data_IF_335505739947
#
_entry.id   IF_335505739947
#
_cell.length_a   1.000
_cell.length_b   1.000
_cell.length_c   1.000
_cell.angle_alpha   90.00
_cell.angle_beta   90.00
_cell.angle_gamma   90.00
#
_symmetry.space_group_name_H-M   'P 1'
#
loop_
_entity.id
_entity.type
_entity.pdbx_description
1 polymer ?
#
# COMPACT_ATOMS: atom_id res chain seq x y z
N UNK A 1 9.32 -2.80 -10.78
CA UNK A 1 10.53 -1.63 -11.27
C UNK A 1 10.81 -2.67 -12.46
N UNK A 2 11.48 -1.72 -13.44
CA UNK A 2 12.12 -1.50 -14.58
C UNK A 2 13.15 -0.33 -14.30
N UNK A 3 14.41 -0.77 -14.94
CA UNK A 3 14.92 0.33 -14.65
C UNK A 3 16.29 0.82 -16.11
N UNK A 4 16.53 1.34 -16.48
CA UNK A 4 17.36 2.16 -17.91
C UNK A 4 18.67 2.78 -17.25
N UNK A 5 19.88 2.70 -17.77
CA UNK A 5 20.56 3.58 -17.61
C UNK A 5 21.40 3.49 -19.05
N UNK A 6 21.74 4.83 -19.49
CA UNK A 6 21.27 5.32 -20.76
C UNK A 6 22.17 6.31 -21.02
N UNK A 7 22.85 6.50 -22.43
CA UNK A 7 23.74 7.83 -22.61
C UNK A 7 22.65 8.43 -23.38
N UNK A 8 22.83 9.50 -22.64
CA UNK A 8 21.78 10.58 -22.78
C UNK A 8 21.80 11.30 -24.26
N UNK A 9 22.36 11.51 -25.01
CA UNK A 9 22.55 11.74 -26.35
C UNK A 9 22.17 10.91 -27.46
N UNK A 10 23.22 9.48 -27.54
CA UNK A 10 22.86 8.46 -28.81
C UNK A 10 21.55 7.21 -28.02
N UNK A 11 21.30 7.36 -27.02
CA UNK A 11 19.60 6.31 -26.85
C UNK A 11 20.82 5.24 -26.46
N UNK A 12 22.51 5.09 -26.59
CA UNK A 12 22.81 3.91 -26.04
C UNK A 12 22.71 3.12 -24.35
N UNK A 13 22.25 2.19 -24.76
CA UNK A 13 22.50 1.68 -23.26
C UNK A 13 23.13 0.69 -22.69
N UNK A 14 23.59 1.20 -21.48
CA UNK A 14 24.77 1.31 -20.50
C UNK A 14 24.15 -0.37 -19.69
N UNK A 15 22.54 0.15 -19.20
CA UNK A 15 22.21 -1.00 -18.24
C UNK A 15 21.04 -1.30 -17.94
N UNK A 16 20.53 -2.43 -18.21
CA UNK A 16 18.99 -2.30 -17.85
C UNK A 16 18.94 -3.52 -17.18
N UNK A 17 17.98 -3.58 -16.16
CA UNK A 17 17.16 -4.60 -15.32
C UNK A 17 15.40 -4.38 -15.35
N UNK A 18 15.31 -5.69 -15.69
CA UNK A 18 14.12 -5.50 -15.24
C UNK A 18 13.23 -6.42 -14.51
N UNK A 19 12.47 -6.51 -13.04
CA UNK A 19 11.82 -6.73 -12.17
C UNK A 19 10.52 -7.40 -12.76
N UNK A 20 9.96 -7.13 -13.56
CA UNK A 20 8.84 -7.18 -14.37
C UNK A 20 8.91 -8.10 -15.42
N UNK A 21 7.61 -8.86 -15.80
CA UNK A 21 7.53 -9.40 -17.00
C UNK A 21 7.16 -8.34 -18.11
N UNK A 22 8.46 -8.37 -19.29
CA UNK A 22 8.49 -7.59 -20.00
C UNK A 22 8.55 -8.90 -21.32
N UNK A 23 8.02 -8.11 -22.85
CA UNK A 23 8.07 -9.37 -24.28
C UNK A 23 8.82 -7.54 -24.65
N UNK A 24 9.38 -6.61 -24.23
CA UNK A 24 9.69 -5.73 -25.12
C UNK A 24 11.11 -5.78 -25.06
N UNK A 25 11.78 -5.69 -26.84
CA UNK A 25 13.41 -5.53 -26.58
C UNK A 25 13.76 -4.10 -25.91
N UNK A 26 14.73 -4.34 -24.80
CA UNK A 26 15.85 -3.23 -24.10
C UNK A 26 15.93 -2.64 -24.89
N UNK A 27 16.83 -2.63 -26.17
CA UNK A 27 17.43 -1.64 -27.15
C UNK A 27 16.62 -1.25 -27.67
N UNK A 28 15.56 -1.61 -28.07
CA UNK A 28 14.91 -0.72 -28.96
C UNK A 28 14.32 0.28 -27.80
N UNK A 29 13.59 -0.43 -26.87
CA UNK A 29 13.24 0.56 -25.84
C UNK A 29 14.11 1.50 -25.07
N UNK A 30 15.38 1.68 -25.35
CA UNK A 30 16.21 2.49 -24.70
C UNK A 30 16.59 3.55 -25.89
N UNK A 31 17.19 3.19 -27.32
CA UNK A 31 16.16 4.30 -28.15
C UNK A 31 15.47 5.30 -28.03
N UNK A 32 13.87 4.44 -27.98
CA UNK A 32 12.84 5.29 -27.94
C UNK A 32 12.54 6.01 -26.32
N UNK A 33 13.23 5.84 -25.47
CA UNK A 33 13.25 6.94 -23.97
C UNK A 33 14.40 8.19 -24.78
N UNK A 34 15.16 7.53 -24.44
CA UNK A 34 16.04 9.21 -24.94
C UNK A 34 15.43 9.91 -25.96
N UNK A 35 14.73 9.15 -27.40
CA UNK A 35 14.59 10.52 -28.05
C UNK A 35 13.21 10.95 -27.59
N UNK A 36 12.11 10.27 -26.85
CA UNK A 36 11.28 10.71 -26.25
C UNK A 36 11.58 12.00 -24.74
N UNK A 37 12.29 11.57 -24.03
CA UNK A 37 13.00 12.74 -23.69
C UNK A 37 13.54 14.22 -23.95
N UNK A 38 14.41 14.09 -25.33
CA UNK A 38 14.45 15.12 -25.97
C UNK A 38 13.48 15.78 -26.76
N UNK A 39 12.60 14.99 -26.98
CA UNK A 39 11.21 15.20 -27.84
C UNK A 39 10.59 15.99 -26.50
N UNK A 40 10.26 15.74 -25.47
CA UNK A 40 9.39 16.94 -24.66
C UNK A 40 10.14 17.52 -23.95
N UNK A 41 11.54 17.72 -23.57
CA UNK A 41 12.48 19.07 -23.75
C UNK A 41 12.42 19.42 -24.85
N UNK A 42 12.40 19.63 -26.17
CA UNK A 42 12.15 20.69 -27.22
C UNK A 42 10.51 21.39 -27.12
N UNK A 43 9.98 20.37 -26.95
CA UNK A 43 8.61 20.61 -27.13
C UNK A 43 7.96 21.64 -25.94
N UNK A 44 7.86 21.14 -24.66
CA UNK A 44 7.39 21.42 -23.22
C UNK A 44 8.64 22.53 -22.16
N UNK A 45 9.58 22.21 -22.96
CA UNK A 45 10.32 23.17 -22.11
C UNK A 45 10.72 22.90 -20.59
N UNK A 46 10.01 21.73 -20.43
CA UNK A 46 10.06 20.90 -18.99
C UNK A 46 11.15 20.00 -18.93
N UNK A 47 12.09 19.64 -17.62
CA UNK A 47 11.99 18.14 -17.65
C UNK A 47 10.72 17.37 -17.23
N UNK A 48 10.63 16.49 -17.81
CA UNK A 48 9.97 15.11 -17.52
C UNK A 48 9.89 14.74 -16.36
N UNK A 49 8.98 14.75 -15.36
CA UNK A 49 8.62 14.49 -13.71
C UNK A 49 8.53 13.17 -13.68
N UNK A 50 7.53 12.63 -14.58
CA UNK A 50 6.69 11.45 -14.44
C UNK A 50 5.68 11.40 -16.07
N UNK A 51 5.45 10.39 -16.49
CA UNK A 51 4.38 9.83 -17.50
C UNK A 51 3.94 8.67 -17.19
N UNK A 52 2.24 8.45 -17.68
CA UNK A 52 2.06 7.40 -17.69
C UNK A 52 1.56 6.76 -18.96
N UNK A 53 2.52 5.69 -19.39
CA UNK A 53 2.53 4.78 -20.61
C UNK A 53 2.66 3.50 -20.54
N UNK A 54 1.88 2.96 -21.20
CA UNK A 54 1.69 1.06 -21.07
C UNK A 54 0.76 0.84 -19.93
N UNK A 55 0.38 1.06 -18.88
CA UNK A 55 0.05 0.74 -17.71
C UNK A 55 1.24 1.14 -16.91
N UNK A 56 2.58 1.60 -17.09
CA UNK A 56 3.75 1.88 -16.36
C UNK A 56 3.34 3.28 -16.44
N UNK A 57 3.77 3.82 -15.01
CA UNK A 57 4.63 5.00 -14.36
C UNK A 57 6.12 5.17 -14.64
N UNK A 58 6.77 5.69 -15.81
CA UNK A 58 7.50 5.93 -16.15
C UNK A 58 8.67 7.57 -15.00
N UNK A 59 9.59 7.52 -14.66
CA UNK A 59 10.49 8.88 -14.18
C UNK A 59 11.83 9.10 -14.97
N UNK A 60 12.46 10.14 -15.41
CA UNK A 60 13.68 10.48 -15.87
C UNK A 60 14.17 11.19 -14.84
N UNK A 61 15.30 10.91 -14.83
CA UNK A 61 16.49 11.94 -14.02
C UNK A 61 17.78 12.05 -15.67
N UNK A 62 17.62 13.06 -15.73
CA UNK A 62 18.92 13.39 -16.54
C UNK A 62 20.42 13.74 -15.37
N UNK A 63 21.49 13.25 -15.79
CA UNK A 63 22.44 13.42 -15.28
C UNK A 63 23.59 14.08 -16.51
N UNK A 64 23.23 15.60 -16.25
CA UNK A 64 24.31 16.43 -17.29
C UNK A 64 25.62 16.01 -17.51
N UNK A 65 26.37 16.03 -16.46
CA UNK A 65 27.21 16.01 -16.49
C UNK A 65 28.46 14.72 -16.90
N UNK A 66 27.78 13.62 -16.90
CA UNK A 66 27.89 12.54 -17.67
C UNK A 66 27.46 11.77 -18.68
N UNK A 67 26.52 12.82 -18.83
CA UNK A 67 25.96 12.49 -20.24
C UNK A 67 24.98 11.00 -20.35
N UNK A 68 24.32 10.99 -18.88
CA UNK A 68 23.24 10.07 -18.66
C UNK A 68 22.51 10.12 -18.66
N UNK A 69 21.40 9.48 -18.56
CA UNK A 69 20.07 9.38 -18.86
C UNK A 69 19.33 8.30 -17.99
N UNK A 70 18.77 8.20 -16.46
CA UNK A 70 18.19 7.25 -16.12
C UNK A 70 16.98 6.72 -16.02
N UNK A 71 15.94 5.91 -16.37
CA UNK A 71 14.73 6.27 -16.68
C UNK A 71 14.55 4.88 -15.71
N UNK A 72 13.51 4.85 -14.44
CA UNK A 72 12.77 3.80 -14.24
C UNK A 72 11.56 3.95 -14.46
N UNK A 73 10.48 2.54 -14.36
CA UNK A 73 9.40 2.16 -14.97
C UNK A 73 8.76 1.37 -13.71
N UNK A 74 7.72 1.77 -13.00
CA UNK A 74 6.55 0.70 -12.34
C UNK A 74 5.42 1.02 -12.49
N UNK A 75 4.85 -0.35 -12.18
CA UNK A 75 3.03 -0.07 -11.96
C UNK A 75 2.44 1.01 -11.26
N UNK A 76 1.37 1.72 -12.29
CA UNK A 76 0.30 3.25 -11.93
C UNK A 76 0.66 2.82 -10.57
N UNK A 77 0.09 2.16 -9.52
CA UNK A 77 0.26 1.99 -8.06
C UNK A 77 1.23 2.84 -7.48
N UNK A 78 2.40 2.57 -8.24
CA UNK A 78 3.75 3.65 -6.99
C UNK A 78 3.10 4.49 -7.13
N UNK A 79 3.54 6.05 -5.97
CA UNK A 79 3.74 7.31 -6.10
C UNK A 79 4.76 7.48 -7.01
N UNK A 80 4.90 8.87 -7.18
CA UNK A 80 6.00 9.04 -8.70
C UNK A 80 7.06 9.43 -7.65
N UNK A 81 7.06 9.68 -6.01
CA UNK A 81 8.19 10.28 -5.39
C UNK A 81 8.77 9.22 -4.42
N UNK A 82 8.46 7.63 -4.48
CA UNK A 82 8.67 7.16 -4.16
C UNK A 82 9.51 6.43 -5.31
N UNK A 83 9.38 6.19 -6.43
CA UNK A 83 9.89 5.80 -7.17
C UNK A 83 10.88 6.56 -7.81
N UNK A 84 10.90 7.96 -7.63
CA UNK A 84 11.90 9.05 -7.98
C UNK A 84 12.98 8.89 -7.03
N UNK A 85 12.52 8.54 -5.75
CA UNK A 85 13.22 8.38 -4.47
C UNK A 85 14.06 7.23 -4.64
N UNK A 86 14.20 5.82 -5.12
CA UNK A 86 14.70 4.80 -5.76
C UNK A 86 15.70 5.21 -7.04
N UNK A 87 15.30 5.35 -7.82
CA UNK A 87 15.69 6.03 -8.64
C UNK A 87 16.71 6.54 -8.64
N UNK A 88 16.73 7.77 -7.37
CA UNK A 88 17.80 8.44 -7.20
C UNK A 88 18.68 8.02 -6.32
N UNK A 89 18.86 7.32 -5.68
CA UNK A 89 19.58 5.97 -5.02
C UNK A 89 20.39 5.31 -5.60
N UNK A 90 19.71 4.58 -6.78
CA UNK A 90 20.51 3.60 -7.95
C UNK A 90 21.75 4.98 -8.75
N UNK A 91 21.19 6.40 -9.00
CA UNK A 91 21.39 6.80 -9.65
C UNK A 91 23.11 7.53 -8.92
N UNK A 92 23.02 7.98 -7.57
CA UNK A 92 24.06 7.95 -6.53
C UNK A 92 25.10 7.16 -6.67
N UNK A 93 24.70 5.70 -6.21
CA UNK A 93 25.18 4.91 -6.35
C UNK A 93 25.96 4.34 -7.41
N UNK A 94 25.60 4.34 -8.88
CA UNK A 94 26.08 4.00 -9.95
C UNK A 94 27.28 5.36 -10.57
N UNK A 95 26.82 6.23 -10.09
CA UNK A 95 27.68 7.54 -10.63
C UNK A 95 29.14 7.59 -9.59
N UNK A 96 28.77 7.03 -8.24
CA UNK A 96 30.20 6.86 -7.33
C UNK A 96 30.71 5.74 -7.41
N UNK A 97 30.62 4.72 -7.93
CA UNK A 97 30.86 3.63 -8.61
C UNK A 97 31.48 3.39 -9.84
N UNK A 98 31.17 4.30 -10.68
CA UNK A 98 32.00 4.65 -11.95
C UNK A 98 32.24 5.77 -12.16
N UNK A 99 32.73 6.58 -11.43
CA UNK A 99 33.07 7.82 -11.45
C UNK A 99 34.34 8.08 -12.57
N UNK A 100 35.42 7.46 -12.32
CA UNK A 100 36.73 7.47 -12.86
C UNK A 100 36.23 6.74 -14.06
N UNK A 101 35.63 5.63 -14.69
CA UNK A 101 35.37 5.28 -15.77
C UNK A 101 34.52 6.39 -16.70
N UNK A 102 33.44 6.79 -16.08
CA UNK A 102 32.68 8.08 -17.17
C UNK A 102 33.43 9.01 -17.09
N UNK A 103 34.13 9.31 -16.27
CA UNK A 103 35.52 10.86 -16.53
C UNK A 103 36.13 10.41 -17.55
N UNK A 104 36.84 9.53 -17.79
CA UNK A 104 38.05 8.80 -18.84
C UNK A 104 36.80 8.22 -20.27
N UNK A 105 35.59 8.33 -20.11
CA UNK A 105 34.57 8.19 -21.70
C UNK A 105 34.69 9.31 -21.60
N UNK A 106 34.30 10.84 -21.06
CA UNK A 106 34.52 11.54 -21.67
C UNK A 106 35.98 12.11 -22.88
N UNK A 107 37.07 11.09 -22.92
CA UNK A 107 38.94 11.15 -23.51
C UNK A 107 39.07 10.35 -24.88
N UNK A 108 38.94 8.97 -23.90
CA UNK A 108 39.44 7.55 -24.45
C UNK A 108 38.91 6.59 -24.27
N UNK A 109 37.52 6.15 -24.37
CA UNK A 109 37.11 5.35 -24.05
C UNK A 109 36.96 4.11 -24.98
N UNK A 110 36.81 3.00 -24.83
CA UNK A 110 37.10 2.00 -25.85
C UNK A 110 35.75 0.87 -26.32
N UNK A 111 34.61 1.64 -25.39
CA UNK A 111 33.80 0.89 -25.90
C UNK A 111 32.47 -0.62 -24.92
N UNK A 112 33.95 -0.80 -23.96
CA UNK A 112 33.56 -1.94 -23.52
C UNK A 112 31.98 -1.59 -22.35
N UNK A 113 30.70 -2.20 -23.06
CA UNK A 113 29.71 -1.69 -21.56
C UNK A 113 29.56 -2.67 -20.78
N UNK A 114 30.65 -3.79 -20.91
CA UNK A 114 30.14 -4.93 -19.50
C UNK A 114 31.04 -4.51 -18.43
N UNK A 115 31.32 -3.26 -18.53
CA UNK A 115 32.25 -2.59 -17.08
C UNK A 115 31.33 -2.71 -16.37
N UNK A 116 30.16 -2.56 -16.39
CA UNK A 116 28.67 -2.07 -15.52
C UNK A 116 27.96 -2.94 -15.02
N UNK A 117 27.95 -4.20 -15.82
CA UNK A 117 27.43 -5.27 -15.75
C UNK A 117 27.29 -5.63 -14.06
N UNK A 118 28.35 -5.62 -13.12
CA UNK A 118 28.85 -5.98 -11.85
C UNK A 118 27.25 -5.33 -11.23
N UNK A 119 27.38 -3.67 -11.68
CA UNK A 119 26.34 -2.99 -10.68
C UNK A 119 24.82 -3.52 -10.76
N UNK A 120 24.56 -4.60 -11.86
CA UNK A 120 23.14 -5.48 -11.46
C UNK A 120 22.72 -5.84 -10.32
N UNK A 121 23.52 -6.44 -9.95
CA UNK A 121 23.55 -7.15 -8.42
C UNK A 121 23.52 -5.97 -7.45
N UNK A 122 23.95 -5.00 -7.31
CA UNK A 122 23.53 -3.71 -6.68
C UNK A 122 22.58 -3.28 -6.71
N UNK A 123 21.41 -3.21 -7.80
CA UNK A 123 19.87 -2.78 -7.94
C UNK A 123 19.38 -3.77 -7.62
N UNK A 124 19.67 -5.43 -7.84
CA UNK A 124 19.17 -6.45 -7.49
C UNK A 124 18.82 -6.28 -5.78
N UNK A 125 19.73 -6.03 -4.73
CA UNK A 125 20.23 -5.81 -3.29
C UNK A 125 19.35 -4.96 -2.89
N UNK A 126 19.34 -3.61 -3.62
CA UNK A 126 18.43 -2.51 -3.26
C UNK A 126 17.17 -2.50 -3.44
N UNK A 127 16.43 -3.34 -4.81
CA UNK A 127 15.08 -3.62 -4.78
C UNK A 127 14.83 -4.86 -3.75
N UNK A 128 15.29 -5.87 -3.46
CA UNK A 128 15.48 -6.94 -2.39
C UNK A 128 15.05 -6.29 -1.04
N UNK A 129 15.84 -5.25 -0.88
CA UNK A 129 15.38 -4.47 0.22
C UNK A 129 14.40 -3.46 0.58
N UNK A 130 14.26 -2.71 -0.67
CA UNK A 130 12.94 -1.90 -0.18
C UNK A 130 11.72 -2.68 -0.61
N UNK A 131 11.46 -4.57 -1.22
CA UNK A 131 10.67 -5.09 -1.06
C UNK A 131 10.67 -5.91 0.37
N UNK A 132 11.49 -6.22 0.83
CA UNK A 132 11.54 -6.35 2.53
C UNK A 132 10.77 -5.47 3.25
N UNK A 133 11.44 -4.61 3.32
CA UNK A 133 10.86 -3.11 4.19
C UNK A 133 9.10 -2.60 3.67
N UNK A 134 8.80 -3.16 1.90
CA UNK A 134 7.38 -2.41 1.93
C UNK A 134 6.70 -3.69 2.38
N UNK A 135 7.10 -4.78 2.13
CA UNK A 135 6.40 -5.83 2.76
C UNK A 135 5.81 -5.73 4.56
N UNK A 136 7.30 -5.56 5.20
CA UNK A 136 7.29 -5.10 6.32
C UNK A 136 5.98 -4.32 6.96
N UNK A 137 5.82 -2.85 6.14
CA UNK A 137 5.33 -2.02 6.57
C UNK A 137 3.82 -2.26 6.53
N UNK A 138 3.53 -3.14 5.16
CA UNK A 138 2.61 -3.48 4.71
C UNK A 138 1.58 -4.36 6.28
N UNK A 139 2.59 -5.19 6.41
CA UNK A 139 2.04 -6.13 7.32
C UNK A 139 1.61 -5.65 8.47
N UNK A 140 2.61 -4.64 9.33
CA UNK A 140 2.26 -3.52 10.13
C UNK A 140 0.98 -2.82 10.58
N UNK A 141 0.95 -2.37 8.96
CA UNK A 141 -0.42 -1.19 9.27
C UNK A 141 -1.37 -2.16 9.09
N UNK A 142 -1.39 -3.52 8.42
CA UNK A 142 -2.51 -4.67 8.94
C UNK A 142 -2.19 -5.26 10.51
N UNK A 143 -1.58 -5.27 11.03
CA UNK A 143 -1.83 -5.77 12.08
C UNK A 143 -2.33 -4.36 13.52
N UNK A 144 -2.17 -3.17 13.05
CA UNK A 144 -2.70 -2.05 13.48
C UNK A 144 -4.19 -1.90 13.01
N UNK A 145 -4.52 -2.03 11.90
CA UNK A 145 -6.24 -2.46 11.75
C UNK A 145 -6.79 -3.48 12.27
N UNK A 146 -6.00 -4.64 12.50
CA UNK A 146 -6.83 -5.95 13.25
C UNK A 146 -7.00 -5.54 14.38
N UNK A 147 -6.37 -4.84 15.26
CA UNK A 147 -5.50 -4.55 16.41
C UNK A 147 -7.00 -3.42 16.94
N UNK A 148 -7.06 -2.35 16.46
CA UNK A 148 -8.02 -1.60 16.38
C UNK A 148 -9.83 -2.04 16.49
N UNK A 149 -9.92 -2.50 15.31
CA UNK A 149 -10.76 -3.38 15.21
C UNK A 149 -11.04 -4.42 16.29
N UNK A 150 -10.18 -5.14 16.93
CA UNK A 150 -10.41 -5.72 17.52
C UNK A 150 -10.68 -5.49 19.25
N UNK A 151 -10.16 -4.22 19.78
CA UNK A 151 -10.09 -3.21 20.81
C UNK A 151 -11.55 -3.09 20.96
N UNK A 152 -12.11 -2.71 19.17
CA UNK A 152 -13.62 -1.82 19.40
C UNK A 152 -14.47 -3.14 19.73
N UNK A 153 -14.34 -4.45 19.19
CA UNK A 153 -15.01 -5.23 19.02
C UNK A 153 -15.20 -6.13 21.18
N UNK A 154 -14.48 -5.81 21.85
CA UNK A 154 -13.85 -5.98 23.17
C UNK A 154 -14.95 -5.01 23.81
N UNK A 155 -14.73 -3.71 23.70
CA UNK A 155 -15.73 -2.27 23.56
C UNK A 155 -17.11 -2.59 24.06
N UNK A 156 -17.62 -3.18 22.37
CA UNK A 156 -18.79 -3.36 22.33
C UNK A 156 -19.48 -4.17 23.13
N UNK A 157 -18.50 -5.50 23.80
CA UNK A 157 -18.25 -6.92 24.19
C UNK A 157 -18.74 -6.10 25.93
N UNK A 158 -18.27 -5.74 26.54
CA UNK A 158 -18.08 -4.70 27.60
C UNK A 158 -19.74 -4.01 27.70
N UNK A 159 -19.91 -3.12 26.98
CA UNK A 159 -21.27 -2.61 27.13
C UNK A 159 -22.10 -3.87 27.35
N UNK A 160 -22.56 -4.66 26.35
CA UNK A 160 -23.21 -5.81 26.63
C UNK A 160 -23.19 -6.33 28.05
N UNK A 161 -21.77 -6.86 28.59
CA UNK A 161 -22.15 -7.31 29.58
C UNK A 161 -22.38 -6.26 31.42
N UNK A 162 -21.90 -5.03 30.94
CA UNK A 162 -21.77 -3.87 32.22
C UNK A 162 -22.43 -3.03 32.06
N UNK A 163 -23.59 -3.03 30.99
CA UNK A 163 -24.21 -1.95 30.66
C UNK A 163 -25.92 -2.28 30.40
N UNK A 164 -26.06 -3.26 30.49
CA UNK A 164 -27.64 -4.10 29.14
C UNK A 164 -28.22 -4.75 30.16
N UNK A 165 -29.27 -4.90 30.34
CA UNK A 165 -30.43 -5.71 30.96
C UNK A 165 -30.16 -6.75 30.40
N UNK A 166 -30.38 -8.12 30.82
CA UNK A 166 -30.71 -9.23 29.73
C UNK A 166 -31.31 -9.31 28.70
N UNK A 167 -32.61 -9.31 28.57
CA UNK A 167 -33.75 -9.02 27.61
C UNK A 167 -32.91 -8.19 26.18
N UNK A 168 -32.48 -7.21 26.42
CA UNK A 168 -31.48 -6.10 25.85
C UNK A 168 -30.44 -6.77 25.15
N UNK A 169 -29.93 -7.44 26.03
CA UNK A 169 -28.45 -8.35 25.73
C UNK A 169 -28.53 -9.40 24.28
N UNK A 170 -29.96 -9.96 25.05
CA UNK A 170 -30.20 -11.14 24.12
C UNK A 170 -30.94 -10.65 22.64
N UNK A 171 -31.77 -9.91 23.09
CA UNK A 171 -31.57 -9.25 21.71
C UNK A 171 -30.81 -8.58 20.28
N UNK A 172 -29.86 -8.38 20.88
CA UNK A 172 -28.81 -7.48 20.46
C UNK A 172 -27.90 -8.77 19.66
N UNK A 173 -27.76 -9.49 20.35
CA UNK A 173 -26.77 -11.01 20.22
C UNK A 173 -26.67 -11.54 19.28
N UNK A 174 -28.45 -11.96 19.34
CA UNK A 174 -29.27 -12.29 18.02
C UNK A 174 -29.65 -12.00 16.92
N UNK A 175 -29.60 -10.54 16.89
CA UNK A 175 -29.28 -9.64 15.93
C UNK A 175 -28.05 -9.53 15.03
N UNK A 176 -26.89 -9.48 15.84
CA UNK A 176 -25.48 -9.62 15.41
C UNK A 176 -25.06 -10.77 14.94
N UNK A 177 -25.56 -12.32 15.33
CA UNK A 177 -25.43 -13.34 14.95
C UNK A 177 -26.16 -13.06 13.68
N UNK A 178 -27.14 -13.13 13.44
CA UNK A 178 -28.40 -13.06 12.01
C UNK A 178 -27.41 -12.14 11.18
N UNK A 179 -27.28 -10.73 11.56
CA UNK A 179 -26.26 -10.15 10.66
C UNK A 179 -25.38 -10.65 10.17
N UNK A 180 -24.37 -11.16 10.92
CA UNK A 180 -22.92 -11.43 10.79
C UNK A 180 -22.94 -12.78 9.45
N UNK A 181 -24.06 -13.56 9.90
CA UNK A 181 -24.23 -14.81 8.96
C UNK A 181 -24.64 -14.47 7.99
N UNK A 182 -25.12 -13.34 8.03
CA UNK A 182 -25.80 -12.53 6.41
C UNK A 182 -24.45 -12.26 5.44
N UNK A 183 -23.62 -11.54 6.09
CA UNK A 183 -22.45 -10.91 5.57
C UNK A 183 -21.33 -12.17 4.81
N UNK A 184 -21.15 -13.18 6.29
CA UNK A 184 -20.09 -13.88 5.42
C UNK A 184 -20.58 -14.65 4.36
N UNK A 185 -22.43 -14.84 3.64
CA UNK A 185 -22.91 -15.17 3.07
C UNK A 185 -23.06 -14.85 1.96
N UNK A 186 -22.07 -13.06 1.72
CA UNK A 186 -21.96 -12.73 0.33
C UNK A 186 -21.14 -13.40 -0.13
N UNK A 187 -21.40 -13.31 -2.06
CA UNK A 187 -20.48 -13.99 -2.51
C UNK A 187 -19.15 -12.98 -2.33
N UNK A 188 -18.73 -12.19 -2.09
CA UNK A 188 -17.45 -11.15 -2.49
C UNK A 188 -16.38 -12.06 -1.21
N UNK A 189 -16.96 -12.28 -0.09
CA UNK A 189 -16.82 -13.36 0.95
C UNK A 189 -16.16 -14.52 1.16
N UNK A 190 -17.45 -14.95 0.98
CA UNK A 190 -17.99 -16.55 0.96
C UNK A 190 -17.13 -17.52 1.01
N UNK A 191 -16.36 -17.53 -0.25
CA UNK A 191 -14.89 -18.08 -0.99
C UNK A 191 -13.88 -17.67 0.01
N UNK A 192 -13.59 -17.11 0.45
CA UNK A 192 -12.45 -16.46 1.01
C UNK A 192 -12.30 -17.32 2.73
N UNK A 193 -11.04 -18.17 2.42
CA UNK A 193 -11.01 -18.97 3.40
C UNK A 193 -10.35 -18.25 4.71
N UNK A 194 -9.14 -17.10 4.43
CA UNK A 194 -8.90 -16.64 5.47
C UNK A 194 -9.92 -15.70 6.85
N UNK A 195 -11.02 -15.32 5.86
CA UNK A 195 -12.38 -14.70 6.26
C UNK A 195 -13.00 -15.29 7.41
N UNK A 196 -12.40 -16.85 7.83
CA UNK A 196 -13.15 -17.61 8.45
C UNK A 196 -12.32 -17.30 9.92
N UNK A 197 -11.44 -16.58 10.15
CA UNK A 197 -10.71 -16.80 11.48
C UNK A 197 -11.06 -15.57 12.04
N UNK A 198 -12.47 -14.84 11.63
CA UNK A 198 -12.59 -13.59 12.03
C UNK A 198 -14.21 -14.50 12.61
N UNK A 199 -14.24 -15.06 13.58
CA UNK A 199 -15.61 -15.66 13.96
C UNK A 199 -16.24 -14.77 14.88
N UNK A 200 -17.46 -15.50 15.13
CA UNK A 200 -18.49 -15.25 16.10
C UNK A 200 -19.16 -15.66 16.53
N UNK A 201 -19.37 -16.18 17.88
CA UNK A 201 -20.13 -17.47 18.29
C UNK A 201 -20.90 -16.55 19.57
N UNK A 202 -22.73 -16.62 20.11
CA UNK A 202 -22.78 -16.19 21.32
C UNK A 202 -22.18 -16.39 22.81
N UNK A 203 -21.99 -17.42 23.09
CA UNK A 203 -20.68 -17.41 24.01
C UNK A 203 -19.45 -16.71 24.45
N UNK A 204 -18.93 -17.00 23.01
CA UNK A 204 -17.42 -16.53 23.08
C UNK A 204 -16.91 -15.05 22.56
N UNK A 205 -18.14 -14.11 21.66
CA UNK A 205 -17.94 -12.93 20.50
C UNK A 205 -17.24 -13.12 20.02
N UNK A 206 -17.07 -11.82 19.10
CA UNK A 206 -16.02 -11.79 18.57
C UNK A 206 -14.63 -12.26 18.34
N UNK A 207 -14.16 -12.99 17.85
CA UNK A 207 -12.32 -13.24 17.68
C UNK A 207 -11.73 -13.36 16.65
N UNK A 208 -10.81 -12.71 16.59
CA UNK A 208 -9.65 -12.54 15.12
C UNK A 208 -8.93 -13.21 15.62
N UNK A 209 -8.49 -14.45 15.11
CA UNK A 209 -7.27 -15.40 15.08
C UNK A 209 -6.46 -15.19 14.29
N UNK A 210 -5.26 -15.07 13.85
CA UNK A 210 -4.01 -15.36 13.16
C UNK A 210 -4.83 -15.63 11.41
N UNK A 211 -5.14 -14.40 11.31
CA UNK A 211 -5.18 -14.69 10.02
C UNK A 211 -3.91 -14.09 8.89
N UNK A 212 -3.60 -14.82 8.43
CA UNK A 212 -2.64 -15.03 7.45
C UNK A 212 -2.36 -13.90 6.43
N UNK A 213 -1.71 -12.91 6.74
CA UNK A 213 -1.52 -11.71 6.22
C UNK A 213 -0.79 -11.51 4.69
N UNK A 214 -0.22 -12.84 4.26
CA UNK A 214 0.22 -12.83 3.25
C UNK A 214 -0.29 -13.52 2.28
N UNK A 215 -1.68 -14.65 2.69
CA UNK A 215 -2.42 -15.17 1.62
C UNK A 215 -3.89 -13.93 1.75
N UNK A 216 -4.36 -13.42 1.90
CA UNK A 216 -5.56 -12.21 2.17
C UNK A 216 -5.06 -10.96 1.79
N UNK A 217 -5.92 -10.40 1.06
CA UNK A 217 -6.26 -8.84 0.26
C UNK A 217 -6.22 -8.55 1.16
N UNK A 218 -6.01 -7.46 1.69
CA UNK A 218 -5.72 -6.46 3.22
C UNK A 218 -7.27 -5.49 2.59
N UNK A 219 -7.40 -4.89 1.77
CA UNK A 219 -8.93 -4.41 0.88
C UNK A 219 -9.86 -5.55 1.49
N UNK A 220 -9.81 -6.43 1.08
CA UNK A 220 -10.71 -7.22 1.52
C UNK A 220 -11.50 -7.35 2.94
N UNK A 221 -10.28 -7.63 3.55
CA UNK A 221 -10.52 -8.37 4.83
C UNK A 221 -10.74 -6.07 6.09
N UNK A 222 -10.49 -5.30 5.37
CA UNK A 222 -11.07 -4.07 5.96
C UNK A 222 -12.24 -3.81 5.45
N UNK A 223 -12.66 -4.32 4.32
CA UNK A 223 -14.14 -4.15 4.14
C UNK A 223 -14.78 -5.19 4.93
N UNK A 224 -14.73 -6.34 5.02
CA UNK A 224 -15.65 -7.37 6.17
C UNK A 224 -15.05 -6.67 7.48
N UNK A 225 -14.42 -6.09 7.89
CA UNK A 225 -14.47 -5.67 9.22
C UNK A 225 -15.11 -4.72 9.31
N UNK A 226 -15.02 -3.38 8.10
CA UNK A 226 -15.97 -1.94 8.21
C UNK A 226 -17.35 -2.73 8.68
N UNK A 227 -18.10 -3.76 7.41
CA UNK A 227 -19.47 -3.86 7.70
C UNK A 227 -19.65 -4.89 8.92
N UNK A 228 -19.36 -5.58 9.21
CA UNK A 228 -19.25 -6.09 10.90
C UNK A 228 -19.21 -4.84 11.99
N UNK A 229 -18.74 -4.20 11.83
CA UNK A 229 -18.38 -3.31 12.74
C UNK A 229 -19.86 -2.31 12.50
N UNK A 230 -20.28 -2.34 11.50
CA UNK A 230 -21.56 -1.40 11.39
C UNK A 230 -22.77 -1.55 11.33
N UNK A 231 -22.65 -3.25 11.01
CA UNK A 231 -23.86 -3.84 11.67
C UNK A 231 -24.28 -4.09 13.38
N UNK A 232 -22.71 -4.41 13.85
CA UNK A 232 -22.77 -4.34 15.61
C UNK A 232 -23.57 -3.15 15.79
N UNK A 233 -23.07 -1.82 15.21
CA UNK A 233 -23.32 -0.44 15.74
C UNK A 233 -24.74 0.02 15.11
N UNK A 234 -25.23 -0.91 14.41
CA UNK A 234 -26.63 -0.63 13.71
C UNK A 234 -27.41 -1.77 14.48
N UNK A 235 -27.13 -2.87 15.23
CA UNK A 235 -27.66 -4.06 15.78
C UNK A 235 -28.33 -2.93 17.24
N UNK A 236 -27.08 -2.27 18.21
CA UNK A 236 -27.14 -1.42 19.15
C UNK A 236 -28.23 -0.45 19.04
N UNK A 237 -28.15 0.58 18.07
CA UNK A 237 -28.71 1.32 17.81
C UNK A 237 -30.17 1.21 17.69
N UNK A 238 -30.33 0.20 16.69
CA UNK A 238 -32.00 -0.55 16.79
C UNK A 238 -32.75 -0.72 17.87
N UNK A 239 -31.96 -1.49 18.88
CA UNK A 239 -32.18 -2.48 19.82
C UNK A 239 -32.36 -0.79 21.20
N UNK A 240 -31.47 0.15 21.07
CA UNK A 240 -31.53 1.14 22.48
C UNK A 240 -31.87 2.33 21.90
N UNK A 241 -32.08 2.65 20.52
CA UNK A 241 -32.26 3.98 19.87
C UNK A 241 -30.63 4.78 20.32
N UNK A 242 -30.50 6.10 19.27
CA UNK A 242 -29.31 6.55 19.13
C UNK A 242 -28.97 7.17 20.67
N UNK A 243 -29.47 8.09 20.84
CA UNK A 243 -29.18 8.86 22.47
C UNK A 243 -28.74 7.66 23.85
N UNK A 244 -29.08 6.66 23.55
CA UNK A 244 -28.65 5.49 24.71
C UNK A 244 -27.65 5.17 24.36
N UNK A 245 -27.43 4.32 23.04
CA UNK A 245 -25.93 4.11 22.75
C UNK A 245 -24.84 5.12 22.61
N UNK A 246 -25.19 6.66 22.03
CA UNK A 246 -24.33 7.57 22.12
C UNK A 246 -23.33 7.37 23.69
N UNK A 247 -24.55 7.15 24.72
CA UNK A 247 -24.18 7.18 25.86
C UNK A 247 -23.35 6.01 26.34
N UNK A 248 -23.88 5.00 26.12
CA UNK A 248 -23.06 3.95 26.43
C UNK A 248 -21.78 3.41 25.48
N UNK A 249 -21.89 4.25 24.50
CA UNK A 249 -20.40 4.54 23.57
C UNK A 249 -18.95 5.60 24.15
N UNK A 250 -19.73 6.33 24.82
CA UNK A 250 -19.17 7.53 25.40
C UNK A 250 -18.75 6.98 27.14
N UNK A 251 -19.43 6.23 27.56
CA UNK A 251 -19.25 5.94 29.12
C UNK A 251 -18.23 4.76 28.42
N UNK A 252 -17.79 4.09 27.76
CA UNK A 252 -17.15 2.89 27.41
C UNK A 252 -16.18 3.66 26.90
N UNK A 253 -15.66 4.57 26.97
CA UNK A 253 -14.76 5.37 25.97
C UNK A 253 -14.07 5.01 24.47
N UNK A 254 -15.61 4.18 23.51
CA UNK A 254 -14.97 4.47 22.54
C UNK A 254 -14.91 5.70 21.96
N UNK A 255 -15.65 6.86 22.08
CA UNK A 255 -14.94 8.36 21.53
C UNK A 255 -13.70 8.32 21.83
N UNK A 256 -13.29 8.47 22.71
CA UNK A 256 -12.25 8.46 23.48
C UNK A 256 -10.69 7.32 22.64
N UNK A 257 -11.03 6.67 23.01
CA UNK A 257 -10.32 5.41 21.88
C UNK A 257 -9.81 6.05 20.28
N UNK A 258 -11.14 6.32 19.87
CA UNK A 258 -11.42 6.85 18.01
C UNK A 258 -10.34 8.38 18.38
N UNK A 259 -10.12 8.91 19.17
CA UNK A 259 -9.96 10.37 19.04
C UNK A 259 -8.64 9.88 19.16
N UNK A 260 -7.50 9.66 20.41
CA UNK A 260 -6.60 9.28 20.78
C UNK A 260 -6.08 8.07 19.51
N UNK A 261 -6.74 7.66 18.81
CA UNK A 261 -6.11 6.75 17.60
C UNK A 261 -6.12 8.01 16.49
N UNK A 262 -7.01 8.88 15.98
CA UNK A 262 -7.16 9.85 15.07
C UNK A 262 -5.85 9.63 14.58
N UNK A 263 -4.32 9.73 14.26
CA UNK A 263 -3.15 9.99 13.78
C UNK A 263 -3.18 8.69 12.77
N UNK A 264 -3.18 7.57 14.01
CA UNK A 264 -3.19 6.39 13.08
C UNK A 264 -3.99 5.92 12.05
N UNK A 265 -5.50 6.18 12.61
CA UNK A 265 -6.57 5.92 11.57
C UNK A 265 -6.76 6.85 10.33
N UNK A 266 -5.93 8.45 10.85
CA UNK A 266 -5.72 8.60 9.39
C UNK A 266 -4.36 8.01 8.33
N UNK A 267 -3.61 7.72 8.74
CA UNK A 267 -2.49 7.30 8.31
C UNK A 267 -2.95 5.83 7.20
N UNK A 268 -3.62 4.89 7.83
CA UNK A 268 -4.67 3.98 7.98
C UNK A 268 -6.12 4.28 6.48
N UNK A 269 -6.01 5.52 6.72
CA UNK A 269 -7.33 5.76 5.82
C UNK A 269 -9.03 5.32 6.60
N UNK A 270 -8.55 5.30 7.83
CA UNK A 270 -10.16 4.80 8.65
C UNK A 270 -10.89 5.85 9.62
N UNK A 271 -10.25 7.28 9.39
CA UNK A 271 -10.89 7.84 9.94
C UNK A 271 -11.98 8.67 9.38
N UNK A 272 -12.86 8.66 8.30
CA UNK A 272 -13.52 9.47 7.74
C UNK A 272 -14.80 8.18 7.91
N UNK A 273 -14.70 6.64 7.83
CA UNK A 273 -15.20 5.62 8.58
C UNK A 273 -15.73 5.67 9.79
N UNK A 274 -14.56 5.80 10.54
CA UNK A 274 -15.03 5.71 12.21
C UNK A 274 -15.90 7.37 12.65
N UNK A 275 -15.68 8.22 11.50
CA UNK A 275 -16.40 9.62 12.11
C UNK A 275 -18.14 8.97 11.69
N UNK A 276 -18.11 8.77 10.62
CA UNK A 276 -19.56 8.20 9.90
C UNK A 276 -20.15 7.41 10.72
N UNK A 277 -19.53 6.13 11.23
CA UNK A 277 -20.69 5.07 11.99
C UNK A 277 -20.52 5.48 13.27
N UNK A 278 -19.71 6.42 13.87
CA UNK A 278 -19.88 7.01 15.37
C UNK A 278 -20.87 8.39 15.77
N UNK A 279 -20.72 9.17 14.92
CA UNK A 279 -21.03 10.74 14.87
C UNK A 279 -22.05 10.87 13.65
N UNK A 280 -22.21 10.26 12.10
CA UNK A 280 -23.38 11.01 11.52
C UNK A 280 -23.55 10.06 11.51
N UNK A 281 -24.48 8.61 11.92
CA UNK A 281 -25.71 7.97 11.70
C UNK A 281 -26.24 7.85 13.28
#
# INVERSE_FOLDING_TARGET
>A
MIIWILNSESGIKLLYKSFLRTDADEDIVSGFLSAFYHFSMVEFHEELESIEMGGLRWIYILEPEFNLLFVAADTKNIKTEMLMGKLNVIRKAFIKEYEEILTKRKKSWEGDLNVFTPFLKVIEDYNTQWHEMESVAHVADYFDILGIFQQLLIMFHNILENRMYSKSKIEIIDLIEKRYKAVGNKKKFKDQEELKNISFSKDSWFNIIDINLIKCDKELVLDYLEIILKEIINAFKKVKGDNLCYKYFNEEGIYAYIYNNMKLLKDLKLDLFFLESFLLL
#
